data_IF_799724761113
#
_entry.id   IF_799724761113
#
_cell.length_a   1.000
_cell.length_b   1.000
_cell.length_c   1.000
_cell.angle_alpha   90.00
_cell.angle_beta   90.00
_cell.angle_gamma   90.00
#
_symmetry.space_group_name_H-M   'P 1'
#
loop_
_entity.id
_entity.type
_entity.pdbx_description
1 polymer ?
#
# COMPACT_ATOMS: atom_id res chain seq x y z
N UNK A 1 17.88 -4.52 -23.98
CA UNK A 1 18.32 -4.04 -23.34
C UNK A 1 17.91 -3.97 -21.49
N UNK A 2 19.42 -4.73 -21.01
CA UNK A 2 18.61 -4.79 -19.29
C UNK A 2 18.81 -3.67 -18.48
N UNK A 3 17.81 -3.81 -17.64
CA UNK A 3 17.44 -2.73 -16.64
C UNK A 3 18.59 -2.87 -15.91
N UNK A 4 19.08 -1.71 -15.54
CA UNK A 4 20.15 -2.04 -14.18
C UNK A 4 19.67 -0.67 -13.24
N UNK A 5 19.87 -1.12 -11.84
CA UNK A 5 19.10 -0.81 -11.01
C UNK A 5 19.38 1.03 -10.96
N UNK A 6 19.18 2.27 -10.43
CA UNK A 6 19.51 3.37 -10.15
C UNK A 6 19.65 3.96 -9.23
N UNK A 7 21.14 4.33 -8.57
CA UNK A 7 21.27 4.05 -7.43
C UNK A 7 21.25 5.21 -6.50
N UNK A 8 21.42 6.29 -7.46
CA UNK A 8 20.96 7.79 -6.68
C UNK A 8 19.25 7.82 -6.54
N UNK A 9 18.72 7.46 -7.29
CA UNK A 9 16.86 7.53 -7.36
C UNK A 9 16.83 6.74 -6.32
N UNK A 10 17.21 5.39 -5.95
CA UNK A 10 16.97 4.57 -4.32
C UNK A 10 17.50 5.42 -3.21
N UNK A 11 18.69 6.26 -3.46
CA UNK A 11 18.64 7.06 -2.08
C UNK A 11 18.29 8.29 -2.11
N UNK A 12 17.76 9.08 -3.18
CA UNK A 12 16.90 10.18 -3.14
C UNK A 12 15.83 9.81 -2.63
N UNK A 13 15.03 8.25 -3.15
CA UNK A 13 13.61 8.13 -2.15
C UNK A 13 13.82 7.93 -1.24
N UNK A 14 14.40 7.21 -0.66
CA UNK A 14 14.98 6.60 0.64
C UNK A 14 14.88 7.73 1.78
N UNK A 15 16.04 8.96 1.02
CA UNK A 15 16.24 10.31 1.78
C UNK A 15 15.48 11.50 2.27
N UNK A 16 14.43 11.22 0.82
CA UNK A 16 12.84 11.59 0.99
C UNK A 16 12.21 11.19 1.63
N UNK A 17 11.68 10.18 1.86
CA UNK A 17 10.93 9.36 2.62
C UNK A 17 11.30 9.15 4.20
N UNK A 18 12.52 8.63 4.21
CA UNK A 18 12.66 9.11 5.93
C UNK A 18 13.18 10.17 6.27
N UNK A 19 13.14 11.19 5.81
CA UNK A 19 13.72 12.55 5.83
C UNK A 19 12.06 13.46 6.10
N UNK A 20 11.24 13.22 5.37
CA UNK A 20 10.04 14.13 5.68
C UNK A 20 9.31 13.23 6.81
N UNK A 21 9.69 11.96 7.15
CA UNK A 21 8.78 10.98 8.70
C UNK A 21 9.67 11.96 9.47
N UNK A 22 10.92 11.75 9.70
CA UNK A 22 11.99 12.20 10.49
C UNK A 22 11.83 13.76 11.23
N UNK A 23 10.92 14.88 9.89
CA UNK A 23 10.91 16.35 9.84
C UNK A 23 9.47 16.26 10.28
N UNK A 24 8.84 15.04 9.63
CA UNK A 24 6.84 15.20 10.54
C UNK A 24 7.21 15.43 12.06
N UNK A 25 8.15 13.97 12.45
CA UNK A 25 8.23 13.79 13.91
C UNK A 25 9.15 14.84 14.57
N UNK A 26 9.46 15.81 14.36
CA UNK A 26 10.59 16.28 14.89
C UNK A 26 10.27 16.99 16.05
N UNK A 27 8.86 17.68 16.25
CA UNK A 27 9.22 18.26 17.85
C UNK A 27 8.48 17.14 18.45
N UNK A 28 8.19 15.86 17.90
CA UNK A 28 7.03 15.04 19.51
C UNK A 28 9.01 14.16 19.42
N UNK A 29 9.68 14.05 18.39
CA UNK A 29 10.83 13.64 18.91
C UNK A 29 12.17 14.65 20.13
N UNK A 30 11.52 16.20 19.59
CA UNK A 30 12.39 16.51 21.08
C UNK A 30 11.50 16.95 21.84
N UNK A 31 10.25 16.51 22.21
CA UNK A 31 9.32 16.73 23.49
C UNK A 31 10.17 16.22 24.70
N UNK A 32 9.84 16.66 26.22
CA UNK A 32 9.89 16.07 27.01
C UNK A 32 9.06 15.24 27.58
N UNK A 33 8.19 15.49 27.07
CA UNK A 33 7.19 14.10 27.50
C UNK A 33 7.31 12.92 27.01
N UNK A 34 8.04 12.03 28.00
CA UNK A 34 8.45 10.52 27.61
C UNK A 34 7.61 9.50 26.41
N UNK A 35 5.99 10.13 26.68
CA UNK A 35 5.00 9.16 25.78
C UNK A 35 4.91 9.58 24.44
N UNK A 36 5.41 10.47 24.12
CA UNK A 36 4.97 11.05 23.34
C UNK A 36 6.08 10.63 22.52
N UNK A 37 7.56 11.05 22.75
CA UNK A 37 9.06 11.17 22.42
C UNK A 37 9.10 9.44 22.22
N UNK A 38 8.88 8.40 23.21
CA UNK A 38 8.66 7.26 22.70
C UNK A 38 7.90 6.60 21.47
N UNK A 39 6.31 7.58 21.13
CA UNK A 39 5.59 6.82 20.47
C UNK A 39 6.00 7.82 18.94
N UNK A 40 7.28 8.31 18.68
CA UNK A 40 7.55 8.82 17.36
C UNK A 40 8.53 8.09 17.12
N UNK A 41 9.75 7.75 18.24
CA UNK A 41 10.69 6.51 17.65
C UNK A 41 10.11 5.35 17.51
N UNK A 42 8.92 4.70 18.15
CA UNK A 42 8.55 3.85 17.98
C UNK A 42 8.01 3.47 16.48
N UNK A 43 7.28 4.98 16.21
CA UNK A 43 6.70 4.40 14.73
C UNK A 43 8.04 4.75 13.52
N UNK A 44 8.63 5.56 13.87
CA UNK A 44 10.30 5.61 13.17
C UNK A 44 10.77 4.47 12.48
N UNK A 45 10.80 3.45 14.08
CA UNK A 45 11.29 2.13 13.13
C UNK A 45 10.35 1.21 12.92
N UNK A 46 9.22 1.12 13.34
CA UNK A 46 8.05 0.20 12.13
C UNK A 46 7.72 0.92 11.04
N UNK A 47 8.50 2.24 10.31
CA UNK A 47 8.35 2.57 9.34
C UNK A 47 9.24 1.74 8.61
N UNK A 48 10.34 1.79 9.12
CA UNK A 48 12.01 0.94 8.40
C UNK A 48 11.47 -0.74 8.49
N UNK A 49 11.13 -1.09 9.52
CA UNK A 49 10.57 -2.64 9.61
C UNK A 49 9.90 -2.49 8.33
N UNK A 50 8.33 -1.45 8.65
CA UNK A 50 7.30 -2.17 7.04
C UNK A 50 7.55 -1.68 5.41
N UNK A 51 8.46 -0.68 5.00
CA UNK A 51 9.23 -0.55 3.89
C UNK A 51 9.92 -1.69 3.69
N UNK A 52 10.74 -2.41 4.86
CA UNK A 52 11.69 -3.73 4.20
C UNK A 52 10.67 -4.98 4.18
N UNK A 53 9.88 -4.93 5.24
CA UNK A 53 8.68 -6.12 4.78
C UNK A 53 8.40 -6.10 3.52
N UNK A 54 7.93 -4.71 3.21
CA UNK A 54 7.03 -4.83 1.68
C UNK A 54 8.12 -5.00 0.34
N UNK A 55 9.56 -4.44 0.41
CA UNK A 55 10.28 -4.44 -0.21
C UNK A 55 10.55 -6.28 -0.64
N UNK A 56 10.77 -6.70 0.77
CA UNK A 56 10.49 -8.28 0.31
C UNK A 56 9.58 -9.04 0.16
N UNK A 57 8.05 -8.75 0.17
CA UNK A 57 7.10 -9.16 -0.30
C UNK A 57 6.67 -8.48 -1.83
N UNK A 58 7.67 -8.05 -2.10
CA UNK A 58 7.53 -7.67 -3.98
C UNK A 58 8.71 -8.57 -4.54
N UNK A 59 10.03 -8.61 -3.79
CA UNK A 59 11.25 -9.02 -4.60
C UNK A 59 11.53 -10.69 -4.13
N UNK A 60 10.78 -11.32 -3.00
CA UNK A 60 10.46 -13.07 -2.66
C UNK A 60 9.41 -13.41 -2.66
N UNK A 61 9.80 -14.65 -3.34
CA UNK A 61 8.27 -15.52 -3.06
C UNK A 61 8.10 -16.34 -1.49
N UNK A 62 7.53 -16.84 -0.94
CA UNK A 62 7.38 -17.28 0.26
C UNK A 62 8.20 -18.12 0.02
N UNK A 63 9.11 -18.75 1.00
CA UNK A 63 10.15 -19.80 1.38
C UNK A 63 9.39 -21.68 1.15
N UNK A 64 9.57 -22.27 0.60
CA UNK A 64 9.05 -23.57 0.13
C UNK A 64 8.55 -24.14 1.15
N UNK A 65 9.05 -24.18 2.07
CA UNK A 65 8.68 -25.15 3.79
C UNK A 65 7.64 -24.49 4.14
N UNK A 66 7.33 -22.65 3.94
CA UNK A 66 6.47 -21.94 4.44
C UNK A 66 4.75 -22.24 3.25
N UNK A 67 4.86 -22.57 2.12
CA UNK A 67 4.68 -22.58 0.81
C UNK A 67 3.04 -23.66 1.60
N UNK A 68 3.62 -25.07 1.44
CA UNK A 68 2.80 -26.17 1.87
C UNK A 68 1.68 -26.35 3.44
N UNK A 69 2.14 -25.02 3.97
CA UNK A 69 1.00 -24.40 4.95
C UNK A 69 -0.21 -24.40 4.43
N UNK A 70 -1.34 -24.48 5.00
CA UNK A 70 -2.83 -24.44 3.99
C UNK A 70 -3.05 -22.89 4.54
N UNK A 71 -2.72 -22.57 5.61
CA UNK A 71 -3.30 -20.70 5.51
C UNK A 71 -2.13 -20.31 5.40
N UNK A 72 -1.29 -20.46 5.91
CA UNK A 72 0.71 -19.45 5.83
C UNK A 72 0.81 -19.26 4.43
N UNK A 73 1.29 -20.48 3.62
CA UNK A 73 1.14 -20.68 2.12
C UNK A 73 0.62 -19.45 1.48
N UNK A 74 -0.99 -19.49 1.07
CA UNK A 74 -1.77 -18.47 0.09
C UNK A 74 -1.83 -17.25 1.39
N UNK A 75 -1.74 -16.80 2.43
CA UNK A 75 -2.07 -15.83 2.78
C UNK A 75 -0.54 -14.81 3.94
N UNK A 76 0.11 -15.49 3.38
CA UNK A 76 1.15 -15.30 4.75
C UNK A 76 1.84 -13.69 4.63
N UNK A 77 2.01 -13.70 3.28
CA UNK A 77 2.21 -12.35 3.26
C UNK A 77 1.02 -10.86 3.32
N UNK A 78 -0.03 -11.86 3.22
CA UNK A 78 -1.19 -10.37 4.01
C UNK A 78 -1.20 -10.52 5.02
N UNK A 79 -1.17 -11.71 5.96
CA UNK A 79 -1.41 -11.87 7.09
C UNK A 79 -0.34 -11.09 8.21
N UNK A 80 1.04 -11.11 7.64
CA UNK A 80 1.82 -10.53 8.15
C UNK A 80 2.10 -9.06 7.96
N UNK A 81 1.44 -8.45 6.70
CA UNK A 81 0.62 -7.02 6.31
C UNK A 81 0.02 -6.97 6.99
N UNK A 82 -1.27 -7.47 7.84
CA UNK A 82 -2.60 -7.10 8.35
C UNK A 82 -2.00 -7.44 9.76
N UNK A 83 -0.80 -7.70 10.32
CA UNK A 83 -0.16 -7.59 11.97
C UNK A 83 0.59 -6.62 11.92
N UNK A 84 1.40 -5.98 10.77
CA UNK A 84 2.04 -4.35 11.27
C UNK A 84 0.66 -3.71 11.56
N UNK A 85 0.21 -3.18 10.64
CA UNK A 85 -0.99 -3.06 10.35
C UNK A 85 -1.76 -2.33 11.57
N UNK A 86 -2.37 -3.91 11.93
CA UNK A 86 -2.96 -3.69 13.33
C UNK A 86 -2.62 -3.51 14.50
N UNK A 87 -0.64 -3.71 14.62
CA UNK A 87 0.28 -3.51 15.12
C UNK A 87 -0.04 -1.47 15.46
N UNK A 88 -0.05 -1.18 14.43
CA UNK A 88 -0.14 0.35 14.14
C UNK A 88 -1.55 0.95 14.26
N UNK A 89 -2.51 0.19 13.84
CA UNK A 89 -3.96 0.81 14.41
C UNK A 89 -3.97 0.62 16.35
N UNK A 90 -3.17 -0.58 16.58
CA UNK A 90 -3.66 -0.90 17.66
C UNK A 90 -2.25 -0.01 18.82
N UNK A 91 -1.50 0.74 18.14
CA UNK A 91 -0.76 2.00 18.76
C UNK A 91 -1.18 3.22 18.70
N UNK A 92 -1.90 3.70 17.76
CA UNK A 92 -3.02 5.01 17.77
C UNK A 92 -4.31 4.75 18.18
N UNK A 93 -4.84 3.83 18.94
CA UNK A 93 -6.10 3.72 19.52
C UNK A 93 -6.36 4.96 20.66
N UNK A 94 -7.97 5.14 20.66
CA UNK A 94 -8.29 6.38 21.19
C UNK A 94 -7.72 6.03 22.54
N UNK A 95 -7.59 7.42 22.81
CA UNK A 95 -6.73 7.50 24.22
C UNK A 95 -7.62 6.63 25.76
N UNK A 96 -8.92 6.75 25.98
CA UNK A 96 -9.66 5.96 26.55
C UNK A 96 -9.08 4.62 26.72
N UNK A 97 -8.55 3.82 25.80
CA UNK A 97 -8.07 2.66 25.47
C UNK A 97 -6.22 2.43 25.84
N UNK A 98 -5.63 3.83 26.13
CA UNK A 98 -4.26 3.96 26.34
C UNK A 98 -3.63 3.60 24.90
N UNK A 99 -4.12 4.06 24.41
CA UNK A 99 -3.63 4.79 22.79
C UNK A 99 -2.98 6.36 22.55
N UNK A 100 -2.19 6.27 21.78
CA UNK A 100 -1.34 7.54 21.38
C UNK A 100 -2.25 8.52 20.13
N UNK A 101 -3.79 8.91 20.52
CA UNK A 101 -4.50 9.52 19.39
C UNK A 101 -4.05 10.18 18.58
N UNK A 102 -3.53 11.50 18.65
CA UNK A 102 -2.36 12.16 17.72
C UNK A 102 -1.52 11.83 16.95
N UNK A 103 -1.00 10.85 17.30
CA UNK A 103 -0.33 9.39 15.94
C UNK A 103 -1.04 9.64 14.76
N UNK A 104 -2.23 9.22 14.56
CA UNK A 104 -3.21 8.59 13.47
C UNK A 104 -2.99 8.70 12.55
N UNK A 105 -2.57 10.30 11.96
CA UNK A 105 -2.22 10.40 10.87
C UNK A 105 -0.59 9.97 10.49
N UNK A 106 0.47 10.16 11.46
CA UNK A 106 1.67 9.82 11.11
C UNK A 106 1.80 8.38 10.81
N UNK A 107 1.03 7.56 11.78
CA UNK A 107 1.06 5.71 11.45
C UNK A 107 0.39 5.65 10.41
N UNK A 108 -1.17 5.77 10.19
CA UNK A 108 -1.80 5.44 8.82
C UNK A 108 -1.80 5.99 7.95
N UNK A 109 -1.27 7.46 7.43
CA UNK A 109 -0.59 7.90 6.68
C UNK A 109 0.66 7.91 5.89
N UNK A 110 1.49 8.14 7.05
CA UNK A 110 2.90 8.48 7.30
C UNK A 110 3.52 7.33 6.81
N UNK A 111 3.55 6.46 7.81
CA UNK A 111 4.08 4.84 7.87
C UNK A 111 3.29 3.72 6.54
N UNK A 112 1.74 3.30 6.30
CA UNK A 112 1.16 2.64 6.13
C UNK A 112 1.18 2.92 4.50
N UNK A 113 -0.10 3.85 4.15
CA UNK A 113 0.14 4.62 2.59
C UNK A 113 1.06 5.24 2.37
N UNK A 114 1.89 5.81 2.73
CA UNK A 114 2.87 6.59 2.47
C UNK A 114 4.29 5.89 1.79
N UNK A 115 4.31 4.80 3.22
CA UNK A 115 5.25 3.75 2.95
C UNK A 115 5.29 2.85 2.21
N UNK A 116 4.25 2.40 1.83
CA UNK A 116 3.91 1.58 0.90
C UNK A 116 4.33 1.95 -0.40
N UNK A 117 4.32 3.46 -0.73
CA UNK A 117 4.57 4.11 -2.19
C UNK A 117 5.65 4.44 -2.04
N UNK A 118 6.46 4.71 -0.92
CA UNK A 118 7.59 4.47 -1.20
C UNK A 118 8.34 3.27 -1.20
N UNK A 119 8.27 1.83 -0.64
CA UNK A 119 8.51 0.53 -1.05
C UNK A 119 8.23 0.26 -2.45
N UNK A 120 7.13 0.59 -2.89
CA UNK A 120 6.87 0.12 -4.22
C UNK A 120 7.93 1.26 -5.07
N UNK A 121 8.13 2.31 -5.01
CA UNK A 121 9.02 3.36 -5.90
C UNK A 121 10.45 2.90 -5.88
N UNK A 122 10.44 2.47 -4.76
CA UNK A 122 12.36 1.78 -4.59
C UNK A 122 12.34 0.35 -5.23
N UNK A 123 11.49 -0.60 -4.45
CA UNK A 123 11.56 -1.42 -5.87
C UNK A 123 11.28 -1.42 -7.22
N UNK A 124 10.94 -0.62 -7.90
CA UNK A 124 10.64 -0.21 -8.83
C UNK A 124 12.79 0.55 -9.47
N UNK A 125 12.97 0.99 -8.24
CA UNK A 125 14.31 1.78 -8.98
C UNK A 125 15.46 0.53 -8.91
N UNK A 126 15.25 -0.60 -8.15
CA UNK A 126 16.22 -1.61 -7.82
C UNK A 126 15.77 -2.39 -8.71
N UNK A 127 14.96 -2.95 -9.32
CA UNK A 127 14.79 -3.39 -10.65
C UNK A 127 16.01 -3.65 -11.33
N UNK A 128 16.07 -4.92 -11.78
CA UNK A 128 17.21 -5.73 -12.63
C UNK A 128 16.95 -6.64 -13.80
N UNK A 129 16.63 -6.55 -15.12
CA UNK A 129 16.39 -7.59 -15.70
C UNK A 129 16.13 -7.39 -17.16
N UNK A 130 15.86 -7.89 -17.92
CA UNK A 130 15.36 -7.81 -19.42
C UNK A 130 14.24 -7.39 -19.89
N UNK A 131 12.81 -7.58 -19.15
CA UNK A 131 11.84 -7.23 -19.16
C UNK A 131 11.76 -5.68 -19.41
N UNK A 132 10.50 -5.12 -20.55
CA UNK A 132 10.53 -3.44 -21.04
C UNK A 132 10.70 -2.36 -19.58
N UNK A 133 9.88 -2.67 -18.90
CA UNK A 133 9.63 -1.91 -18.00
C UNK A 133 9.90 -2.16 -16.57
N UNK A 134 10.53 -1.00 -15.50
CA UNK A 134 10.45 -1.06 -14.21
C UNK A 134 9.45 -1.22 -13.25
N UNK A 135 8.39 -1.16 -13.82
CA UNK A 135 7.38 -1.56 -13.51
C UNK A 135 6.70 -3.04 -13.32
N UNK A 136 7.86 -3.44 -13.69
CA UNK A 136 7.44 -4.85 -13.82
C UNK A 136 8.34 -5.31 -12.57
N UNK A 137 8.88 -4.64 -11.59
CA UNK A 137 9.34 -5.20 -10.38
C UNK A 137 7.57 -5.49 -9.75
N UNK A 138 6.73 -4.58 -9.98
CA UNK A 138 5.50 -4.78 -9.07
C UNK A 138 4.74 -6.06 -9.80
N UNK A 139 5.13 -6.89 -10.28
CA UNK A 139 3.94 -8.12 -11.14
C UNK A 139 3.67 -8.82 -10.18
N UNK A 140 4.08 -8.94 -9.26
CA UNK A 140 4.12 -10.06 -8.13
C UNK A 140 2.77 -9.40 -7.56
N UNK A 141 2.29 -7.79 -7.42
CA UNK A 141 1.33 -7.72 -6.68
C UNK A 141 0.23 -7.50 -7.49
N UNK A 142 0.96 -6.66 -8.89
CA UNK A 142 -0.29 -6.09 -10.09
C UNK A 142 -1.24 -7.36 -10.58
N UNK A 143 -0.84 -8.53 -10.96
CA UNK A 143 -0.62 -9.91 -11.58
C UNK A 143 -2.07 -10.53 -10.75
N UNK A 144 -2.39 -10.20 -9.48
CA UNK A 144 -3.31 -10.82 -8.86
C UNK A 144 -4.63 -10.26 -9.12
N UNK A 145 -4.72 -8.70 -9.54
CA UNK A 145 -5.88 -8.19 -9.97
C UNK A 145 -6.23 -8.00 -10.85
N UNK A 146 -7.67 -9.21 -11.03
CA UNK A 146 -8.32 -9.70 -12.63
C UNK A 146 -8.53 -8.53 -13.55
N UNK A 147 -7.88 -8.53 -14.82
CA UNK A 147 -7.93 -7.67 -15.86
C UNK A 147 -8.48 -7.91 -16.52
N UNK A 148 -9.40 -6.69 -17.22
CA UNK A 148 -10.19 -7.15 -18.81
C UNK A 148 -9.44 -7.51 -19.58
N UNK A 149 -9.08 -8.69 -20.06
CA UNK A 149 -8.50 -8.59 -21.46
C UNK A 149 -9.03 -8.18 -22.42
N UNK A 150 -8.59 -7.85 -23.74
CA UNK A 150 -8.72 -7.26 -24.81
C UNK A 150 -9.57 -8.55 -25.72
N UNK A 151 -10.57 -8.88 -26.13
CA UNK A 151 -10.98 -9.93 -26.48
C UNK A 151 -10.55 -9.91 -28.33
N UNK A 152 -10.43 -11.50 -27.98
CA UNK A 152 -9.59 -12.35 -29.52
C UNK A 152 -10.14 -12.10 -30.52
N UNK A 153 -11.35 -11.83 -30.89
CA UNK A 153 -12.14 -11.55 -31.95
C UNK A 153 -11.79 -9.73 -32.44
N UNK A 154 -12.26 -9.38 -33.83
CA UNK A 154 -12.79 -8.71 -33.56
C UNK A 154 -13.96 -8.13 -33.66
N UNK A 155 -14.12 -7.10 -32.80
CA UNK A 155 -15.76 -7.11 -32.64
C UNK A 155 -15.95 -5.83 -33.23
N UNK A 156 -17.03 -6.55 -33.92
CA UNK A 156 -18.62 -5.61 -34.81
C UNK A 156 -19.07 -4.42 -34.18
N UNK A 157 -19.05 -3.39 -34.99
CA UNK A 157 -19.46 -1.70 -34.66
C UNK A 157 -20.70 -1.86 -33.68
N UNK A 158 -21.57 -2.60 -34.14
CA UNK A 158 -23.08 -2.82 -33.34
C UNK A 158 -22.55 -3.58 -31.97
N UNK A 159 -21.90 -4.47 -31.87
CA UNK A 159 -22.06 -4.72 -30.53
C UNK A 159 -21.03 -4.45 -29.27
N UNK A 160 -19.93 -3.03 -30.13
CA UNK A 160 -19.52 -1.71 -29.34
C UNK A 160 -20.71 -0.78 -28.96
N UNK A 161 -21.36 -0.30 -30.14
CA UNK A 161 -22.06 0.05 -29.68
C UNK A 161 -23.37 -0.14 -28.37
N UNK A 162 -23.69 -1.54 -28.77
CA UNK A 162 -24.25 -2.29 -27.65
C UNK A 162 -23.78 -2.19 -26.28
N UNK A 163 -22.53 -2.37 -26.16
CA UNK A 163 -21.83 -2.74 -24.94
C UNK A 163 -21.63 -1.40 -24.46
N UNK A 164 -21.65 -0.21 -25.13
CA UNK A 164 -21.53 0.60 -24.51
C UNK A 164 -22.82 1.32 -23.88
N UNK A 165 -23.64 1.45 -24.66
CA UNK A 165 -25.50 1.70 -24.14
C UNK A 165 -25.32 0.74 -22.86
N UNK A 166 -25.07 -1.01 -22.70
CA UNK A 166 -25.53 -1.38 -21.89
C UNK A 166 -24.60 -0.85 -20.68
N UNK A 167 -23.41 -0.70 -20.79
CA UNK A 167 -22.32 -0.52 -19.27
C UNK A 167 -22.95 1.30 -18.92
N UNK A 168 -23.72 2.43 -19.80
CA UNK A 168 -24.19 3.31 -19.56
C UNK A 168 -25.39 3.08 -18.83
N UNK A 169 -26.32 2.03 -18.80
CA UNK A 169 -27.94 2.20 -18.06
C UNK A 169 -26.97 1.37 -16.99
N UNK A 170 -26.04 0.45 -16.88
CA UNK A 170 -25.70 0.18 -15.18
C UNK A 170 -25.35 1.21 -14.65
N UNK A 171 -24.10 1.93 -15.46
CA UNK A 171 -24.17 3.15 -14.60
C UNK A 171 -25.21 4.03 -13.56
N UNK A 172 -26.17 4.39 -14.78
CA UNK A 172 -27.02 5.45 -14.75
C UNK A 172 -28.47 4.29 -13.07
N UNK A 173 -28.27 3.16 -13.32
CA UNK A 173 -29.20 2.18 -12.70
C UNK A 173 -28.07 2.74 -11.24
N UNK A 174 -26.91 2.37 -11.56
CA UNK A 174 -26.35 2.41 -9.99
C UNK A 174 -25.86 3.83 -9.30
N UNK A 175 -26.02 4.85 -9.94
CA UNK A 175 -26.39 6.07 -9.34
C UNK A 175 -27.36 6.20 -9.10
N UNK A 176 -28.52 5.68 -9.26
CA UNK A 176 -29.35 5.81 -8.46
C UNK A 176 -29.60 5.18 -6.98
N UNK A 177 -28.58 4.13 -6.63
CA UNK A 177 -28.81 2.83 -5.67
C UNK A 177 -28.10 3.86 -4.64
N UNK A 178 -29.24 4.14 -3.21
CA UNK A 178 -27.84 4.54 -2.71
C UNK A 178 -27.34 3.69 -1.81
N UNK A 179 -26.24 3.69 -1.53
CA UNK A 179 -25.17 3.49 -0.75
C UNK A 179 -25.51 2.89 0.37
N UNK A 180 -25.55 1.18 1.08
CA UNK A 180 -25.66 0.93 2.21
C UNK A 180 -24.83 1.82 3.36
N UNK A 181 -25.49 2.22 4.52
CA UNK A 181 -24.79 2.60 5.74
C UNK A 181 -24.47 3.93 5.72
N UNK A 182 -24.94 4.91 4.87
CA UNK A 182 -24.59 6.39 4.76
C UNK A 182 -25.97 6.56 5.19
N UNK A 183 -26.37 7.65 6.33
CA UNK A 183 -27.81 8.30 6.27
C UNK A 183 -28.22 9.21 5.29
N UNK A 184 -29.20 8.75 5.17
CA UNK A 184 -29.86 10.13 3.62
C UNK A 184 -30.35 11.54 4.52
N UNK A 185 -29.20 12.01 5.52
CA UNK A 185 -29.70 13.02 5.99
C UNK A 185 -27.90 13.57 6.15
N UNK A 186 -27.47 14.77 6.27
CA UNK A 186 -26.48 15.48 6.91
C UNK A 186 -24.72 15.09 5.37
N UNK A 187 -25.24 15.60 4.51
CA UNK A 187 -24.00 16.43 4.01
C UNK A 187 -24.94 18.33 4.72
N UNK A 188 -24.19 18.53 5.62
CA UNK A 188 -24.06 19.77 5.93
C UNK A 188 -22.78 20.27 5.23
#
# INVERSE_FOLDING_TARGET
MRHKPIPWAIALTGVLYFGLLIYWQSDELSSEIDAVRNAAQFGLVLSVIYVAYLMWCFNRDLPEGLKDAPVIGRYGKLLGWLAIAGIAVWYVRPGKWGGYEDGVGFFLVGILLLGFGAAAALTCFMWSGDKSSRLYALHRFVDVYPTITKPERHVRFNEKMWTTTFVLIIYFAMTNVMLYGLSGQALD
#
